data_IF_867333077556
#
_entry.id   IF_867333077556
#
_cell.length_a   1.000
_cell.length_b   1.000
_cell.length_c   1.000
_cell.angle_alpha   90.00
_cell.angle_beta   90.00
_cell.angle_gamma   90.00
#
_symmetry.space_group_name_H-M   'P 1'
#
loop_
_entity.id
_entity.type
_entity.pdbx_description
1 polymer ?
#
# COMPACT_ATOMS: atom_id res chain seq x y z
N UNK A 1 5.15 -13.52 10.79
CA UNK A 1 6.11 -12.43 10.52
C UNK A 1 5.27 -12.54 8.75
N UNK A 2 5.02 -13.87 8.24
CA UNK A 2 4.23 -13.54 6.88
C UNK A 2 2.69 -12.81 6.90
N UNK A 3 1.57 -12.92 7.98
CA UNK A 3 0.90 -11.77 8.37
C UNK A 3 1.06 -10.13 7.94
N UNK A 4 1.91 -10.20 8.64
CA UNK A 4 2.35 -8.51 8.68
C UNK A 4 2.54 -8.42 7.29
N UNK A 5 3.80 -9.32 6.59
CA UNK A 5 3.85 -9.08 5.14
C UNK A 5 2.53 -8.89 4.43
N UNK A 6 1.79 -9.82 4.69
CA UNK A 6 0.32 -9.75 3.99
C UNK A 6 -0.21 -8.84 3.84
N UNK A 7 -0.53 -7.96 5.22
CA UNK A 7 -1.04 -6.83 6.07
C UNK A 7 -0.39 -5.60 4.67
N UNK A 8 0.87 -5.64 5.05
CA UNK A 8 1.94 -4.33 3.94
C UNK A 8 1.18 -4.49 2.71
N UNK A 9 1.58 -5.53 2.01
CA UNK A 9 1.21 -5.57 0.46
C UNK A 9 -0.54 -5.57 -0.04
N UNK A 10 -1.55 -5.87 0.78
CA UNK A 10 -2.88 -5.62 0.81
C UNK A 10 -2.57 -3.96 0.84
N UNK A 11 -2.00 -3.62 2.02
CA UNK A 11 -2.28 -2.00 1.91
C UNK A 11 -1.94 -1.39 0.96
N UNK A 12 -0.49 -1.68 0.01
CA UNK A 12 0.20 -1.08 -1.57
C UNK A 12 -1.08 -1.61 -2.09
N UNK A 13 -1.92 -2.66 -2.31
CA UNK A 13 -2.25 -3.08 -3.30
C UNK A 13 -3.45 -1.75 -3.69
N UNK A 14 -4.49 -1.57 -2.41
CA UNK A 14 -5.59 -1.05 -2.18
C UNK A 14 -5.03 0.44 -2.34
N UNK A 15 -3.79 0.79 -2.13
CA UNK A 15 -3.37 2.16 -2.27
C UNK A 15 -3.10 2.41 -4.10
N UNK A 16 -2.00 1.38 -4.76
CA UNK A 16 -2.35 1.50 -6.06
C UNK A 16 -3.13 1.08 -6.91
N UNK A 17 -4.32 0.46 -6.66
CA UNK A 17 -5.84 0.55 -7.11
C UNK A 17 -6.23 2.04 -7.18
N UNK A 18 -6.52 2.62 -6.29
CA UNK A 18 -7.23 4.12 -5.85
C UNK A 18 -6.55 4.61 -6.90
N UNK A 19 -4.88 5.20 -6.57
CA UNK A 19 -4.43 5.65 -7.63
C UNK A 19 -4.57 5.42 -9.31
N UNK A 20 -4.55 4.22 -9.59
CA UNK A 20 -5.01 3.84 -11.13
C UNK A 20 -6.50 4.75 -11.17
N UNK A 21 -7.20 4.14 -10.55
CA UNK A 21 -8.35 4.95 -10.88
C UNK A 21 -8.54 6.61 -10.94
N UNK A 22 -7.99 7.18 -9.94
CA UNK A 22 -7.75 8.50 -10.26
C UNK A 22 -7.12 9.27 -11.14
N UNK A 23 -6.19 8.44 -11.90
CA UNK A 23 -5.35 8.59 -12.93
C UNK A 23 -6.56 8.25 -13.82
N UNK A 24 -7.44 7.47 -13.62
CA UNK A 24 -8.37 7.30 -15.15
C UNK A 24 -9.58 8.19 -15.34
N UNK A 25 -9.57 8.78 -14.01
CA UNK A 25 -10.65 10.20 -13.94
C UNK A 25 -9.95 11.40 -14.15
N UNK A 26 -8.57 11.67 -14.51
CA UNK A 26 -7.82 12.51 -15.04
C UNK A 26 -7.95 12.04 -16.65
N UNK A 27 -7.83 11.28 -16.95
CA UNK A 27 -7.47 10.78 -18.18
C UNK A 27 -8.66 10.97 -19.37
N UNK A 28 -9.91 11.21 -18.42
CA UNK A 28 -11.35 11.08 -19.03
C UNK A 28 -11.75 12.46 -19.14
N UNK A 29 -11.44 13.03 -17.61
CA UNK A 29 -12.03 14.00 -17.78
C UNK A 29 -11.60 15.93 -17.39
N UNK A 30 -9.89 15.24 -17.46
CA UNK A 30 -8.87 16.60 -17.02
C UNK A 30 -9.65 18.02 -17.97
N UNK A 31 -9.93 17.79 -18.97
CA UNK A 31 -9.95 18.89 -19.68
C UNK A 31 -11.61 19.58 -19.15
N UNK A 32 -11.96 19.57 -18.53
CA UNK A 32 -13.43 19.91 -18.47
C UNK A 32 -13.15 20.73 -16.91
N UNK A 33 -13.31 21.66 -17.19
CA UNK A 33 -13.11 23.03 -16.00
C UNK A 33 -13.95 22.88 -14.81
N UNK A 34 -15.39 22.58 -14.95
CA UNK A 34 -16.34 22.27 -13.84
C UNK A 34 -15.41 21.40 -13.05
N UNK A 35 -15.22 20.57 -13.49
CA UNK A 35 -14.61 19.09 -12.86
C UNK A 35 -13.11 19.29 -12.20
N UNK A 36 -12.53 19.99 -12.46
CA UNK A 36 -11.59 21.18 -11.88
C UNK A 36 -11.46 20.50 -10.15
N UNK A 37 -12.04 20.81 -9.07
CA UNK A 37 -12.37 21.34 -7.85
C UNK A 37 -12.35 19.57 -7.43
N UNK A 38 -13.57 18.40 -8.10
CA UNK A 38 -13.16 17.09 -7.83
C UNK A 38 -12.03 16.76 -8.31
N UNK A 39 -11.17 16.74 -9.08
CA UNK A 39 -10.26 16.44 -9.78
C UNK A 39 -9.36 16.66 -8.72
N UNK A 40 -8.89 17.86 -8.12
CA UNK A 40 -7.90 18.09 -7.29
C UNK A 40 -7.91 17.79 -6.00
N UNK A 41 -9.27 17.77 -5.53
CA UNK A 41 -9.59 16.70 -3.89
C UNK A 41 -8.83 15.28 -4.75
N UNK A 42 -9.09 14.65 -5.92
CA UNK A 42 -8.92 13.81 -5.87
C UNK A 42 -7.07 13.88 -6.02
N UNK A 43 -6.41 14.76 -6.43
CA UNK A 43 -4.82 14.81 -6.02
C UNK A 43 -4.34 15.02 -5.16
N UNK A 44 -4.63 15.59 -4.03
CA UNK A 44 -4.80 15.62 -2.35
C UNK A 44 -4.62 14.52 -2.10
N UNK A 45 -5.47 13.73 -2.47
CA UNK A 45 -5.83 12.21 -1.86
C UNK A 45 -4.76 11.39 -2.32
N UNK A 46 -4.00 11.29 -3.62
CA UNK A 46 -3.18 10.38 -4.21
C UNK A 46 -2.09 10.97 -3.86
N UNK A 47 -1.74 12.40 -3.39
CA UNK A 47 -0.27 12.90 -2.72
C UNK A 47 -0.37 11.91 -1.42
N UNK A 48 -1.48 12.40 -0.48
CA UNK A 48 -1.64 11.61 0.95
C UNK A 48 -1.43 9.59 0.67
N UNK A 49 -1.98 9.25 -0.06
CA UNK A 49 -1.95 7.88 -0.32
C UNK A 49 -0.32 7.88 -0.70
N UNK A 50 0.27 8.63 -1.59
CA UNK A 50 1.82 8.13 -1.81
C UNK A 50 2.82 8.45 -0.79
N UNK A 51 2.97 9.20 0.14
CA UNK A 51 3.20 9.23 1.38
C UNK A 51 3.67 8.04 2.37
N UNK A 52 1.78 7.60 2.24
CA UNK A 52 2.25 5.94 3.05
C UNK A 52 2.71 5.02 2.74
N UNK A 53 2.95 4.83 0.59
CA UNK A 53 2.99 4.09 -0.06
C UNK A 53 4.49 4.13 0.13
N UNK A 54 5.38 5.08 -0.29
CA UNK A 54 6.95 5.52 0.37
C UNK A 54 7.43 4.23 1.11
N UNK A 55 6.69 4.79 2.56
CA UNK A 55 7.56 4.02 3.74
C UNK A 55 6.89 2.51 3.64
N UNK A 56 5.88 2.09 2.70
CA UNK A 56 5.69 0.62 3.28
C UNK A 56 6.70 -0.15 1.89
N UNK A 57 6.86 0.42 1.10
CA UNK A 57 7.67 -0.12 -0.31
C UNK A 57 8.42 0.74 -1.12
N UNK A 58 9.52 0.81 -1.69
CA UNK A 58 10.12 1.99 -2.70
C UNK A 58 9.40 1.55 -3.48
N UNK A 59 8.70 3.04 -3.90
CA UNK A 59 8.13 3.49 -5.56
C UNK A 59 9.01 4.05 -6.35
N UNK A 60 10.19 4.22 -6.24
CA UNK A 60 11.23 4.47 -7.54
C UNK A 60 12.35 3.10 -7.73
N UNK A 61 11.76 1.78 -7.99
CA UNK A 61 12.49 1.21 -8.76
C UNK A 61 12.64 1.14 -10.23
N UNK A 62 13.62 1.85 -10.69
CA UNK A 62 13.66 2.61 -11.88
C UNK A 62 15.47 2.20 -12.40
N UNK A 63 15.85 0.74 -12.85
CA UNK A 63 16.91 0.60 -12.75
C UNK A 63 17.95 1.48 -13.42
N UNK A 64 19.11 1.48 -12.44
CA UNK A 64 20.24 2.07 -13.08
C UNK A 64 21.28 2.61 -11.53
N UNK A 65 22.18 1.32 -11.45
CA UNK A 65 23.24 1.31 -10.51
C UNK A 65 23.57 2.36 -9.64
N UNK A 66 22.67 3.13 -8.93
CA UNK A 66 22.76 3.98 -7.75
C UNK A 66 22.00 3.60 -6.62
N UNK A 67 20.99 2.64 -6.71
CA UNK A 67 20.20 2.69 -5.38
C UNK A 67 20.71 2.10 -3.96
N UNK A 68 21.98 2.34 -4.17
CA UNK A 68 22.94 1.99 -2.78
C UNK A 68 22.36 2.80 -1.45
N UNK A 69 21.48 4.12 -1.36
CA UNK A 69 21.77 5.18 -0.71
C UNK A 69 20.62 5.30 0.06
N UNK A 70 19.12 4.56 -0.08
CA UNK A 70 18.06 4.73 0.38
C UNK A 70 17.65 3.94 1.55
N UNK A 71 17.28 4.23 2.67
CA UNK A 71 17.16 3.64 3.74
C UNK A 71 16.15 2.15 3.21
N UNK A 72 16.58 1.10 3.95
CA UNK A 72 15.52 -0.32 3.42
C UNK A 72 13.91 -0.02 3.34
N UNK A 73 13.41 -0.15 3.12
CA UNK A 73 11.55 0.40 3.41
C UNK A 73 10.92 -1.01 4.15
N UNK A 74 9.85 -0.94 4.43
CA UNK A 74 9.07 -1.92 5.31
C UNK A 74 9.16 -3.03 5.28
N UNK A 75 8.46 -3.30 3.65
CA UNK A 75 9.02 -4.81 2.62
C UNK A 75 10.10 -5.04 2.50
N UNK A 76 11.07 -5.11 2.61
CA UNK A 76 12.28 -5.13 2.44
C UNK A 76 12.75 -5.86 3.72
N UNK A 77 12.35 -4.55 4.89
CA UNK A 77 12.84 -4.94 6.26
C UNK A 77 12.68 -6.23 7.12
N UNK A 78 11.03 -6.81 6.31
CA UNK A 78 10.10 -7.46 6.96
C UNK A 78 10.59 -8.89 6.20
N UNK A 79 10.68 -8.56 4.65
CA UNK A 79 11.56 -9.92 4.06
C UNK A 79 12.82 -10.52 4.67
N UNK A 80 14.17 -9.64 5.05
CA UNK A 80 15.23 -9.36 5.12
C UNK A 80 14.98 -10.31 6.31
N UNK A 81 13.89 -10.00 7.39
CA UNK A 81 14.12 -10.50 8.81
C UNK A 81 13.34 -11.77 8.86
N UNK A 82 12.44 -11.99 8.08
CA UNK A 82 11.74 -13.52 7.10
C UNK A 82 12.89 -14.37 7.21
N UNK A 83 13.76 -14.19 6.29
CA UNK A 83 15.04 -15.18 5.55
C UNK A 83 16.39 -15.38 6.99
N UNK A 84 16.11 -14.37 7.78
CA UNK A 84 16.99 -14.41 8.91
C UNK A 84 16.81 -15.24 9.92
N UNK A 85 14.50 -15.35 10.06
CA UNK A 85 14.48 -16.27 11.40
C UNK A 85 14.34 -17.42 10.25
N UNK A 86 14.16 -17.60 9.11
CA UNK A 86 13.93 -19.37 8.36
C UNK A 86 15.47 -19.88 8.60
N UNK A 87 16.53 -18.62 8.66
CA UNK A 87 18.09 -19.61 8.53
C UNK A 87 18.36 -19.80 9.95
N UNK A 88 17.53 -19.64 10.80
CA UNK A 88 18.03 -19.61 12.23
C UNK A 88 18.19 -21.54 12.66
N UNK A 89 19.11 -21.88 13.47
CA UNK A 89 19.00 -23.55 14.31
C UNK A 89 18.27 -23.38 15.27
N UNK A 90 17.48 -22.57 15.60
CA UNK A 90 17.07 -22.81 16.84
C UNK A 90 14.82 -22.38 16.53
N UNK A 91 14.46 -23.02 17.04
CA UNK A 91 12.65 -23.78 16.82
C UNK A 91 12.46 -22.14 17.70
N UNK A 92 13.04 -21.41 18.57
CA UNK A 92 12.53 -20.08 19.05
C UNK A 92 13.23 -18.98 18.81
N UNK A 93 12.45 -17.97 18.48
CA UNK A 93 12.98 -16.24 17.96
C UNK A 93 13.55 -16.06 19.26
N UNK A 94 15.35 -16.07 19.01
CA UNK A 94 15.88 -15.04 20.53
C UNK A 94 15.09 -13.93 20.37
N UNK A 95 15.95 -13.03 21.85
CA UNK A 95 15.19 -11.69 22.38
C UNK A 95 15.67 -10.76 21.97
N UNK A 96 16.71 -10.91 21.06
CA UNK A 96 16.90 -9.55 19.29
C UNK A 96 16.14 -9.76 18.44
N UNK A 97 15.42 -10.90 17.62
CA UNK A 97 14.50 -11.56 16.72
C UNK A 97 13.33 -10.72 17.47
N UNK A 98 13.14 -10.71 18.35
CA UNK A 98 11.94 -10.42 18.85
C UNK A 98 11.89 -8.78 18.96
N UNK A 99 12.67 -8.50 19.59
CA UNK A 99 13.09 -6.54 19.49
C UNK A 99 13.12 -6.11 18.26
N UNK A 100 13.00 -6.19 17.02
CA UNK A 100 13.43 -6.12 15.80
C UNK A 100 12.22 -6.19 15.12
N UNK A 101 11.75 -7.12 15.49
CA UNK A 101 10.06 -7.86 14.64
C UNK A 101 8.89 -6.77 15.22
N UNK A 102 9.10 -6.20 17.02
CA UNK A 102 8.81 -5.53 17.33
C UNK A 102 8.85 -3.72 17.38
N UNK A 103 9.29 -3.71 16.37
CA UNK A 103 10.06 -2.19 15.92
C UNK A 103 9.50 -2.31 14.55
N UNK A 104 9.61 -3.00 13.31
CA UNK A 104 8.80 -3.35 12.82
C UNK A 104 7.62 -3.33 12.70
N UNK A 105 7.32 -3.87 13.74
CA UNK A 105 5.51 -4.27 13.69
C UNK A 105 4.62 -2.93 14.17
N UNK A 106 5.96 -1.67 15.22
CA UNK A 106 5.29 -0.76 15.59
C UNK A 106 4.87 -0.27 14.44
N UNK A 107 6.09 0.45 13.30
CA UNK A 107 6.39 0.65 12.44
C UNK A 107 5.28 0.82 11.10
N UNK A 108 4.72 -0.64 10.90
CA UNK A 108 3.92 -1.06 10.24
C UNK A 108 2.55 -0.62 10.51
N UNK A 109 2.42 -0.78 11.65
CA UNK A 109 0.96 -0.23 12.32
C UNK A 109 0.62 1.53 12.36
N UNK A 110 1.76 1.73 12.17
CA UNK A 110 1.88 3.61 12.27
C UNK A 110 1.31 3.85 10.93
N UNK A 111 1.50 3.15 9.94
CA UNK A 111 1.51 3.74 8.46
C UNK A 111 -0.07 2.77 8.08
N UNK A 112 -0.03 1.95 8.51
CA UNK A 112 -1.84 0.98 8.53
C UNK A 112 -2.96 2.01 8.83
N UNK A 113 -2.34 2.19 10.70
CA UNK A 113 -3.16 3.57 10.85
C UNK A 113 -3.85 4.70 9.99
N UNK A 114 -2.34 5.57 9.54
CA UNK A 114 -2.69 6.60 8.82
C UNK A 114 -3.81 6.28 7.32
N UNK A 115 -3.08 4.90 6.67
CA UNK A 115 -4.37 4.32 5.56
C UNK A 115 -5.21 4.01 5.88
N UNK A 116 -6.12 3.78 7.30
CA UNK A 116 -7.23 3.32 7.69
C UNK A 116 -8.03 4.91 7.97
N UNK A 117 -7.24 5.70 8.53
CA UNK A 117 -7.75 6.96 8.45
C UNK A 117 -8.34 7.38 6.93
N UNK A 118 -7.21 7.41 5.92
CA UNK A 118 -6.96 8.09 4.79
C UNK A 118 -8.82 7.04 4.06
N UNK A 119 -8.97 6.10 4.47
CA UNK A 119 -10.15 5.16 3.76
C UNK A 119 -11.59 5.84 4.83
N UNK A 120 -10.87 5.92 5.61
CA UNK A 120 -12.46 6.62 6.64
C UNK A 120 -12.80 7.84 6.55
N UNK A 121 -11.91 9.13 5.82
CA UNK A 121 -12.09 10.12 6.40
C UNK A 121 -11.88 10.32 4.53
N UNK A 122 -10.82 10.62 3.74
CA UNK A 122 -10.40 11.28 2.86
C UNK A 122 -10.87 10.64 1.56
N UNK A 123 -10.65 9.28 1.58
CA UNK A 123 -11.64 8.33 0.49
C UNK A 123 -12.83 8.83 0.26
N UNK A 124 -13.29 8.62 1.59
CA UNK A 124 -15.28 9.13 1.84
C UNK A 124 -15.48 9.90 1.40
N UNK A 125 -14.96 11.22 1.55
CA UNK A 125 -14.52 12.90 1.22
C UNK A 125 -14.90 12.58 0.13
N UNK A 126 -13.45 12.22 -0.60
CA UNK A 126 -13.35 12.37 -2.60
C UNK A 126 -14.50 11.79 -3.40
N UNK A 127 -14.66 10.42 -2.53
CA UNK A 127 -16.19 9.80 -3.41
C UNK A 127 -17.29 10.52 -3.67
N UNK A 128 -17.25 10.77 -2.28
CA UNK A 128 -18.97 11.79 -2.26
C UNK A 128 -19.01 13.07 -2.99
N UNK A 129 -17.76 13.93 -3.34
CA UNK A 129 -17.25 15.08 -4.27
C UNK A 129 -17.37 14.15 -5.50
N UNK A 130 -17.05 13.20 -5.61
CA UNK A 130 -16.83 12.69 -7.18
C UNK A 130 -17.95 12.00 -7.52
N UNK A 131 -18.63 11.81 -6.72
CA UNK A 131 -20.53 11.31 -6.97
C UNK A 131 -21.71 12.86 -7.56
N UNK A 132 -20.97 13.90 -6.94
CA UNK A 132 -21.78 14.82 -6.81
C UNK A 132 -21.53 15.82 -8.28
N UNK A 133 -20.21 15.60 -8.42
CA UNK A 133 -19.44 15.74 -10.01
C UNK A 133 -20.00 15.01 -11.14
N UNK A 134 -21.08 13.79 -11.01
CA UNK A 134 -21.48 12.71 -11.69
C UNK A 134 -20.30 11.77 -11.89
N UNK A 135 -19.25 11.45 -11.68
CA UNK A 135 -17.61 10.73 -12.18
C UNK A 135 -17.97 9.46 -11.86
N UNK A 136 -17.24 8.92 -11.97
CA UNK A 136 -17.32 7.17 -11.79
C UNK A 136 -16.64 7.03 -10.74
N UNK A 137 -17.49 6.73 -9.30
CA UNK A 137 -16.81 6.45 -8.16
C UNK A 137 -15.73 5.58 -7.57
N UNK A 138 -14.95 5.70 -7.12
CA UNK A 138 -13.78 5.41 -6.33
C UNK A 138 -14.15 4.47 -5.56
N UNK A 139 -13.54 2.85 -5.98
CA UNK A 139 -13.78 1.59 -4.96
C UNK A 139 -12.66 1.21 -4.48
N UNK A 140 -11.95 0.60 -3.49
CA UNK A 140 -11.19 -0.37 -3.21
C UNK A 140 -11.69 -1.64 -3.22
N UNK A 141 -11.23 -2.29 -4.09
CA UNK A 141 -10.84 -3.74 -3.98
C UNK A 141 -10.28 -4.59 -3.20
N UNK A 142 -11.12 -5.54 -2.45
CA UNK A 142 -10.43 -6.33 -1.60
C UNK A 142 -9.48 -7.17 -2.80
N UNK A 143 -8.28 -7.85 -1.85
CA UNK A 143 -7.21 -8.84 -2.71
C UNK A 143 -8.06 -9.56 -3.09
N UNK A 144 -7.83 -10.01 -4.38
CA UNK A 144 -7.96 -11.26 -4.56
C UNK A 144 -7.74 -12.42 -4.13
N UNK A 145 -9.05 -13.05 -3.39
CA UNK A 145 -8.22 -14.27 -2.88
C UNK A 145 -7.81 -15.17 -3.61
N UNK A 146 -6.82 -15.72 -4.31
CA UNK A 146 -6.10 -16.83 -4.65
C UNK A 146 -7.01 -18.11 -4.37
N UNK A 147 -7.99 -18.15 -5.21
CA UNK A 147 -8.83 -19.61 -4.74
C UNK A 147 -7.58 -20.73 -4.91
N UNK A 148 -7.56 -21.69 -4.04
CA UNK A 148 -6.72 -22.61 -4.19
C UNK A 148 -6.67 -23.34 -5.75
N UNK A 149 -5.68 -24.01 -6.46
CA UNK A 149 -6.08 -24.51 -7.55
C UNK A 149 -6.21 -26.05 -6.95
N UNK A 150 -7.19 -26.57 -6.85
CA UNK A 150 -7.38 -28.34 -6.41
C UNK A 150 -6.28 -28.57 -7.66
N UNK A 151 -5.12 -29.11 -6.61
CA UNK A 151 -4.15 -30.14 -8.20
C UNK A 151 -4.79 -31.82 -7.72
N UNK A 152 -5.91 -31.83 -8.78
CA UNK A 152 -6.52 -33.07 -9.05
C UNK A 152 -4.65 -33.81 -9.21
N UNK A 153 -4.61 -34.63 -8.31
CA UNK A 153 -4.22 -35.57 -8.61
C UNK A 153 -4.67 -36.65 -9.27
N UNK A 154 -3.57 -36.99 -10.56
CA UNK A 154 -3.44 -37.84 -11.20
C UNK A 154 -2.19 -38.72 -11.37
#
# INVERSE_FOLDING_TARGET
>A
VTDRISQLHQAINEIRDLKAQIKTLHFRFGDDEKLKPALAAADDLDHKMSDVEKELIQVNMKGSEGNLAFPSVLNERFDAFSHFIDAGDSTKPTKSQLEVFQTLGKRLDEQLAKWSQLKSQDVVKVSDMIKQANLPALIITPPKTETPKETKSS
#
